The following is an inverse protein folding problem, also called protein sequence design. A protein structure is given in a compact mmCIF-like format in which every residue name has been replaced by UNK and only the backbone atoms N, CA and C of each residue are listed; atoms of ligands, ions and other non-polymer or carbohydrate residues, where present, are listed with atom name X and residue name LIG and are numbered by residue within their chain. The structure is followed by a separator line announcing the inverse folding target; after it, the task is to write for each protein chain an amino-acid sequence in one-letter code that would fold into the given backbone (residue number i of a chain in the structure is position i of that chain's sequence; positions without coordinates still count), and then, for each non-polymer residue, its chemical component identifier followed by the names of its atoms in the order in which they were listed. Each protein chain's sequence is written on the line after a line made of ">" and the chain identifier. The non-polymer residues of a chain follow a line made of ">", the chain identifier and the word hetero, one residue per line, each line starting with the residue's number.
data_IF_529521271637
#
_entry.id   IF_529521271637
#
_cell.length_a   1.000
_cell.length_b   1.000
_cell.length_c   1.000
_cell.angle_alpha   90.00
_cell.angle_beta   90.00
_cell.angle_gamma   90.00
#
_symmetry.space_group_name_H-M   'P 1'
#
loop_
_entity.id
_entity.type
_entity.pdbx_description
1 polymer ?
#
# COMPACT_ATOMS: atom_id res chain seq x y z
N UNK A 1 -17.30 -40.73 -3.88
CA UNK A 1 -16.29 -39.32 -3.93
C UNK A 1 -16.71 -38.05 -5.18
N UNK A 2 -18.03 -37.07 -4.94
CA UNK A 2 -18.01 -36.31 -5.75
C UNK A 2 -17.24 -35.39 -5.96
N UNK A 3 -17.05 -35.02 -6.97
CA UNK A 3 -15.99 -34.32 -7.60
C UNK A 3 -16.70 -32.84 -7.03
N UNK A 4 -15.93 -32.00 -6.42
CA UNK A 4 -15.96 -30.69 -5.94
C UNK A 4 -15.74 -29.92 -7.03
N UNK A 5 -17.10 -29.63 -7.81
CA UNK A 5 -16.92 -28.44 -8.98
C UNK A 5 -16.44 -27.12 -8.56
N UNK A 6 -14.94 -26.91 -9.00
CA UNK A 6 -14.38 -25.87 -8.99
C UNK A 6 -14.48 -24.70 -10.09
N UNK A 7 -15.47 -23.85 -9.69
CA UNK A 7 -15.47 -22.98 -10.88
C UNK A 7 -14.12 -21.71 -10.65
N UNK A 8 -13.96 -21.17 -11.95
CA UNK A 8 -13.48 -19.72 -11.87
C UNK A 8 -14.05 -18.91 -11.60
N UNK A 9 -13.95 -18.62 -10.25
CA UNK A 9 -14.64 -16.80 -9.76
C UNK A 9 -14.21 -15.54 -10.33
N UNK A 10 -12.90 -15.98 -11.33
CA UNK A 10 -12.69 -14.82 -11.88
C UNK A 10 -13.40 -14.24 -13.42
N UNK A 11 -14.40 -15.31 -13.48
CA UNK A 11 -14.80 -14.42 -14.79
C UNK A 11 -15.88 -13.44 -14.69
N UNK A 12 -16.10 -13.83 -13.07
CA UNK A 12 -17.24 -12.56 -12.30
C UNK A 12 -16.20 -11.22 -12.33
N UNK A 13 -16.45 -9.77 -12.74
CA UNK A 13 -16.38 -8.60 -12.83
C UNK A 13 -16.06 -7.78 -11.58
N UNK A 14 -14.69 -7.50 -11.21
CA UNK A 14 -14.63 -7.35 -10.07
C UNK A 14 -13.67 -8.41 -9.00
N UNK A 15 -14.43 -9.79 -9.09
CA UNK A 15 -13.62 -10.86 -8.45
C UNK A 15 -12.15 -11.19 -9.11
N UNK A 16 -11.20 -10.88 -8.57
CA UNK A 16 -9.62 -11.66 -9.22
C UNK A 16 -9.37 -12.77 -8.15
N UNK A 17 -8.13 -13.54 -8.73
CA UNK A 17 -7.40 -14.34 -8.34
C UNK A 17 -7.18 -14.27 -6.78
N UNK A 18 -7.08 -13.26 -5.89
CA UNK A 18 -7.09 -12.94 -4.42
C UNK A 18 -8.52 -13.35 -3.49
N UNK A 19 -9.36 -12.46 -4.76
CA UNK A 19 -11.33 -12.38 -4.32
C UNK A 19 -11.68 -14.33 -3.74
N UNK A 20 -11.23 -15.08 -5.30
CA UNK A 20 -11.57 -16.36 -5.52
C UNK A 20 -10.78 -17.02 -4.36
N UNK A 21 -9.83 -17.07 -4.18
CA UNK A 21 -9.09 -17.84 -3.12
C UNK A 21 -9.87 -17.04 -1.72
N UNK A 22 -9.56 -15.91 -1.17
CA UNK A 22 -10.97 -15.45 -0.13
C UNK A 22 -11.91 -16.15 -0.48
N UNK A 23 -12.82 -16.11 -1.24
CA UNK A 23 -14.18 -16.82 -0.74
C UNK A 23 -14.07 -18.74 -0.94
N UNK A 24 -13.08 -19.29 -1.29
CA UNK A 24 -12.28 -20.41 -1.27
C UNK A 24 -12.24 -20.95 0.28
N UNK A 25 -10.94 -20.18 0.46
CA UNK A 25 -10.43 -20.36 2.05
C UNK A 25 -11.36 -20.17 3.76
N UNK A 26 -11.77 -18.98 3.12
CA UNK A 26 -12.95 -18.12 4.44
C UNK A 26 -14.23 -18.62 3.82
N UNK A 27 -14.50 -18.12 3.26
CA UNK A 27 -16.66 -18.80 2.94
C UNK A 27 -16.04 -20.17 2.55
N UNK A 28 -15.51 -21.01 2.29
CA UNK A 28 -15.70 -22.15 1.41
C UNK A 28 -16.25 -22.22 -0.24
N UNK A 29 -16.31 -21.39 -0.39
CA UNK A 29 -17.16 -20.71 -1.72
C UNK A 29 -16.28 -21.19 -3.15
N UNK A 30 -16.48 -21.95 -3.68
CA UNK A 30 -15.81 -22.49 -4.81
C UNK A 30 -16.14 -22.60 -6.23
N UNK A 31 -17.60 -22.13 -6.11
CA UNK A 31 -18.40 -22.65 -7.17
C UNK A 31 -19.34 -21.38 -7.73
N UNK A 32 -20.24 -20.92 -8.57
CA UNK A 32 -20.62 -19.96 -8.93
C UNK A 32 -22.20 -19.88 -8.48
N UNK A 33 -22.33 -20.87 -7.85
CA UNK A 33 -24.10 -21.62 -7.19
C UNK A 33 -23.59 -21.18 -6.34
N UNK A 34 -22.44 -21.51 -5.06
CA UNK A 34 -21.93 -21.49 -4.00
C UNK A 34 -22.07 -19.83 -3.73
N UNK A 35 -21.51 -18.65 -4.38
CA UNK A 35 -21.58 -17.58 -4.06
C UNK A 35 -22.78 -16.48 -4.66
N UNK A 36 -23.62 -17.72 -5.52
CA UNK A 36 -24.70 -16.45 -5.88
C UNK A 36 -25.91 -16.86 -4.63
N UNK A 37 -25.55 -18.10 -3.69
CA UNK A 37 -26.32 -18.41 -2.65
C UNK A 37 -26.50 -17.87 -1.46
N UNK A 38 -25.00 -16.72 -1.07
CA UNK A 38 -24.55 -16.04 -0.32
C UNK A 38 -25.70 -15.12 0.41
N UNK A 39 -25.63 -14.71 1.10
CA UNK A 39 -26.18 -13.26 1.24
C UNK A 39 -24.94 -12.42 1.27
N UNK A 40 -25.65 -10.51 0.90
CA UNK A 40 -24.44 -9.85 0.90
C UNK A 40 -24.00 -9.59 2.22
N UNK A 41 -24.47 -9.36 3.14
CA UNK A 41 -24.79 -9.69 4.63
C UNK A 41 -23.32 -10.41 5.19
N UNK A 42 -22.99 -11.58 4.40
CA UNK A 42 -21.82 -12.72 5.15
C UNK A 42 -20.46 -12.57 4.14
N UNK A 43 -20.80 -11.71 2.97
CA UNK A 43 -19.27 -11.29 2.25
C UNK A 43 -18.89 -10.25 2.69
N UNK A 44 -20.26 -9.14 2.72
CA UNK A 44 -19.98 -7.93 3.61
C UNK A 44 -19.06 -7.96 5.31
N UNK A 45 -19.28 -8.68 5.78
CA UNK A 45 -18.61 -9.22 6.82
C UNK A 45 -17.32 -9.76 7.23
N UNK A 46 -17.37 -10.91 5.98
CA UNK A 46 -15.87 -11.50 5.99
C UNK A 46 -14.62 -10.50 5.44
N UNK A 47 -15.70 -9.79 4.42
CA UNK A 47 -14.06 -8.71 3.95
C UNK A 47 -14.12 -7.79 5.35
N UNK A 48 -14.89 -6.87 5.53
CA UNK A 48 -14.75 -5.93 6.48
C UNK A 48 -13.63 -6.75 8.10
N UNK A 49 -13.69 -8.15 8.18
CA UNK A 49 -12.50 -8.81 9.12
C UNK A 49 -11.23 -8.69 8.36
N UNK A 50 -11.73 -8.79 7.67
CA UNK A 50 -9.95 -9.31 6.24
C UNK A 50 -9.40 -7.67 6.17
N UNK A 51 -10.39 -6.51 6.77
CA UNK A 51 -10.09 -5.30 6.66
C UNK A 51 -10.04 -4.61 5.08
N UNK A 52 -11.09 -5.23 4.43
CA UNK A 52 -11.08 -4.88 2.80
C UNK A 52 -12.81 -3.72 2.81
N UNK A 53 -12.76 -2.78 2.31
CA UNK A 53 -14.17 -2.18 2.37
C UNK A 53 -14.74 -2.62 1.14
N UNK A 54 -15.42 -3.14 0.49
CA UNK A 54 -16.29 -3.50 -0.57
C UNK A 54 -17.57 -2.61 -0.47
N UNK A 55 -18.37 -1.73 -1.35
CA UNK A 55 -19.46 -1.47 -1.73
C UNK A 55 -20.71 -2.56 -1.38
N UNK A 56 -21.65 -2.09 -0.64
CA UNK A 56 -22.78 -3.64 -0.84
C UNK A 56 -23.23 -4.12 -2.59
N UNK A 57 -23.17 -2.50 -2.62
CA UNK A 57 -23.69 -2.87 -4.83
C UNK A 57 -22.31 -3.46 -5.26
N UNK A 58 -21.62 -3.46 -5.09
CA UNK A 58 -20.65 -4.53 -5.78
C UNK A 58 -20.76 -5.90 -5.43
N UNK A 59 -21.03 -6.26 -4.20
CA UNK A 59 -20.90 -7.14 -3.45
C UNK A 59 -22.15 -8.12 -4.70
N UNK A 60 -23.54 -7.05 -4.73
CA UNK A 60 -25.24 -7.92 -5.13
C UNK A 60 -24.24 -7.51 -6.98
N UNK A 61 -23.85 -6.85 -7.34
CA UNK A 61 -23.61 -7.74 -8.53
C UNK A 61 -22.92 -8.84 -8.56
N UNK A 62 -21.62 -8.92 -7.76
CA UNK A 62 -21.00 -10.59 -8.18
C UNK A 62 -22.02 -11.50 -7.73
N UNK A 63 -22.94 -11.65 -6.58
CA UNK A 63 -23.93 -12.43 -6.51
C UNK A 63 -24.84 -12.37 -7.87
N UNK A 64 -25.10 -11.45 -8.60
CA UNK A 64 -26.06 -11.29 -9.52
C UNK A 64 -25.32 -12.12 -10.73
N UNK A 65 -23.78 -11.36 -10.92
CA UNK A 65 -23.36 -12.68 -12.08
C UNK A 65 -23.23 -13.44 -12.05
N UNK A 66 -22.63 -14.31 -10.30
CA UNK A 66 -22.51 -15.59 -10.21
C UNK A 66 -24.29 -16.29 -10.31
N UNK A 67 -25.43 -15.99 -10.46
CA UNK A 67 -26.29 -16.49 -10.38
C UNK A 67 -26.31 -16.27 -12.04
N UNK A 68 -26.04 -15.74 -13.35
CA UNK A 68 -26.13 -15.77 -14.25
C UNK A 68 -25.40 -16.95 -14.93
N UNK A 69 -23.88 -17.23 -14.49
CA UNK A 69 -23.13 -17.71 -14.84
C UNK A 69 -23.59 -18.93 -14.32
N UNK A 70 -24.04 -19.25 -13.45
CA UNK A 70 -24.71 -20.41 -12.61
C UNK A 70 -25.47 -21.30 -13.51
N UNK A 71 -26.38 -20.67 -14.31
CA UNK A 71 -27.85 -20.40 -15.33
C UNK A 71 -26.96 -21.15 -16.73
N UNK A 72 -25.99 -20.29 -16.95
CA UNK A 72 -25.24 -20.80 -18.37
C UNK A 72 -24.67 -22.38 -18.21
N UNK A 73 -24.28 -22.38 -17.07
CA UNK A 73 -23.41 -23.91 -16.82
C UNK A 73 -24.41 -24.90 -16.79
N UNK A 74 -25.26 -24.74 -16.39
CA UNK A 74 -26.46 -25.63 -16.33
C UNK A 74 -27.24 -26.06 -17.41
N UNK A 75 -27.38 -24.90 -18.52
CA UNK A 75 -27.88 -25.11 -19.65
C UNK A 75 -26.84 -25.56 -20.62
N UNK A 76 -25.75 -25.20 -20.33
CA UNK A 76 -24.68 -25.89 -20.77
C UNK A 76 -24.48 -27.38 -20.78
N UNK A 77 -24.64 -27.66 -19.47
CA UNK A 77 -24.34 -29.03 -19.40
C UNK A 77 -25.78 -29.99 -20.19
N UNK A 78 -26.29 -29.77 -20.31
CA UNK A 78 -27.66 -30.18 -20.98
C UNK A 78 -27.21 -30.51 -22.84
N UNK A 79 -26.20 -30.01 -22.84
CA UNK A 79 -26.22 -30.09 -24.31
C UNK A 79 -24.97 -30.50 -25.09
N UNK A 80 -24.08 -30.81 -23.60
CA UNK A 80 -22.92 -31.19 -24.15
C UNK A 80 -22.66 -32.92 -23.02
N UNK A 81 -23.08 -33.89 -23.61
CA UNK A 81 -22.76 -35.63 -23.54
C UNK A 81 -22.27 -35.53 -24.95
N UNK A 82 -20.62 -36.03 -25.34
CA UNK A 82 -20.38 -35.52 -26.35
C UNK A 82 -19.70 -34.36 -26.97
N UNK A 83 -18.03 -34.85 -27.70
CA UNK A 83 -17.32 -33.54 -28.38
C UNK A 83 -16.56 -32.99 -27.48
N UNK A 84 -15.37 -33.37 -27.18
CA UNK A 84 -13.81 -33.34 -27.17
C UNK A 84 -13.63 -31.36 -27.06
N UNK A 85 -12.48 -31.83 -25.33
CA UNK A 85 -11.71 -29.90 -25.30
C UNK A 85 -11.09 -29.61 -26.92
N UNK A 86 -11.12 -28.49 -26.77
CA UNK A 86 -9.63 -27.59 -27.21
C UNK A 86 -9.45 -27.42 -26.17
N UNK A 87 -8.24 -28.04 -26.32
CA UNK A 87 -6.95 -27.04 -24.87
C UNK A 87 -6.76 -25.75 -25.79
N UNK A 88 -7.26 -24.56 -24.89
CA UNK A 88 -6.77 -23.50 -24.77
C UNK A 88 -5.54 -23.39 -24.35
N UNK A 89 -4.09 -23.21 -25.53
CA UNK A 89 -3.11 -22.98 -25.56
C UNK A 89 -2.61 -21.70 -24.98
N UNK A 90 -2.36 -21.34 -23.62
CA UNK A 90 -1.63 -20.23 -23.27
C UNK A 90 -0.26 -19.77 -24.11
N UNK A 91 -0.68 -18.46 -24.57
CA UNK A 91 0.20 -17.76 -25.23
C UNK A 91 0.95 -17.04 -24.32
N UNK A 92 1.79 -18.04 -23.57
CA UNK A 92 2.82 -17.48 -22.64
C UNK A 92 2.83 -16.28 -22.38
N UNK A 93 2.20 -15.10 -21.72
CA UNK A 93 2.10 -14.22 -20.92
C UNK A 93 1.77 -14.66 -19.18
N UNK A 94 2.91 -14.46 -18.87
CA UNK A 94 3.27 -14.84 -16.95
C UNK A 94 2.93 -13.27 -16.73
N UNK A 95 1.45 -13.01 -15.62
CA UNK A 95 1.56 -11.91 -14.88
C UNK A 95 2.25 -12.18 -13.72
N UNK A 96 3.88 -11.21 -13.48
CA UNK A 96 4.60 -11.27 -12.60
C UNK A 96 5.07 -10.44 -11.61
N UNK A 97 3.94 -8.98 -11.99
CA UNK A 97 3.83 -7.85 -10.79
C UNK A 97 2.27 -7.85 -11.07
N UNK A 98 1.70 -7.14 -10.36
CA UNK A 98 0.33 -6.63 -10.37
C UNK A 98 0.40 -5.20 -9.27
N UNK A 99 -0.15 -4.08 -9.57
CA UNK A 99 -0.29 -3.05 -8.98
C UNK A 99 -1.96 -2.45 -9.11
N UNK A 100 -2.34 -2.14 -8.13
CA UNK A 100 -3.45 -1.07 -8.11
C UNK A 100 -2.87 0.06 -8.14
N UNK A 101 -3.51 1.17 -8.35
CA UNK A 101 -3.17 2.98 -8.08
C UNK A 101 -4.76 3.66 -7.88
N UNK A 102 -4.85 3.75 -7.27
CA UNK A 102 -5.90 5.16 -6.78
C UNK A 102 -5.86 6.47 -6.57
N UNK A 103 -6.30 7.28 -7.01
CA UNK A 103 -6.54 8.61 -7.71
C UNK A 103 -7.64 8.84 -6.24
N UNK A 104 -7.22 10.25 -5.72
CA UNK A 104 -7.98 10.54 -4.20
C UNK A 104 -8.03 11.92 -4.39
N UNK A 105 -9.28 13.14 -4.44
CA UNK A 105 -9.34 14.29 -4.32
C UNK A 105 -9.66 14.62 -3.45
N UNK A 106 -9.31 15.36 -2.36
CA UNK A 106 -9.55 16.10 -1.26
C UNK A 106 -10.35 17.95 -1.22
N UNK A 107 -11.11 17.94 -0.96
CA UNK A 107 -11.63 19.47 -1.36
C UNK A 107 -11.89 20.20 -0.23
N UNK A 108 -10.87 21.10 0.52
CA UNK A 108 -11.01 21.66 1.49
C UNK A 108 -11.79 22.99 0.51
N UNK A 109 -12.99 23.43 0.92
CA UNK A 109 -12.83 24.96 0.31
C UNK A 109 -12.57 25.03 -1.32
N UNK A 110 -11.44 26.28 -1.02
CA UNK A 110 -11.34 26.37 -2.85
C UNK A 110 -10.08 25.84 -3.01
N UNK A 111 -9.17 25.05 -2.12
CA UNK A 111 -7.58 24.06 -2.42
C UNK A 111 -8.35 22.53 -2.17
N UNK A 112 -7.35 22.38 -3.67
CA UNK A 112 -7.80 20.92 -3.94
C UNK A 112 -6.85 19.76 -3.57
N UNK A 113 -6.37 18.95 -3.26
CA UNK A 113 -5.10 18.50 -3.38
C UNK A 113 -5.93 17.07 -3.63
N UNK A 114 -4.51 16.76 -4.19
CA UNK A 114 -4.91 14.86 -5.20
C UNK A 114 -3.88 14.58 -4.58
N UNK A 115 -4.32 13.01 -4.16
CA UNK A 115 -3.00 11.89 -3.88
C UNK A 115 -2.96 10.86 -4.87
N UNK A 116 -1.83 10.03 -5.38
CA UNK A 116 -1.77 9.33 -5.87
C UNK A 116 -1.50 8.10 -4.97
N UNK A 117 -1.90 6.85 -4.70
CA UNK A 117 -1.61 5.76 -3.90
C UNK A 117 -1.75 4.51 -4.59
N UNK A 118 -0.35 3.48 -4.61
CA UNK A 118 0.17 2.98 -5.44
C UNK A 118 0.07 1.45 -4.21
N UNK A 119 -0.46 0.41 -4.40
CA UNK A 119 0.06 -0.94 -3.74
C UNK A 119 0.60 -2.05 -4.86
N UNK A 120 1.57 -2.78 -4.16
CA UNK A 120 2.37 -3.70 -4.97
C UNK A 120 1.42 -4.79 -4.46
N UNK A 121 0.32 -5.48 -6.00
CA UNK A 121 -0.07 -7.04 -5.48
C UNK A 121 0.99 -8.14 -5.31
N UNK A 122 1.08 -9.04 -4.46
CA UNK A 122 2.42 -9.65 -5.17
C UNK A 122 1.40 -10.91 -5.76
N UNK A 123 2.48 -11.39 -6.52
CA UNK A 123 1.97 -12.93 -7.46
C UNK A 123 2.09 -14.13 -7.46
N UNK A 124 1.03 -14.67 -7.55
CA UNK A 124 1.11 -16.40 -6.68
C UNK A 124 2.04 -16.97 -7.19
N UNK A 125 3.34 -16.98 -7.77
CA UNK A 125 5.14 -17.42 -7.94
C UNK A 125 5.29 -17.09 -6.80
N UNK A 126 5.39 -15.73 -6.27
CA UNK A 126 6.02 -16.17 -5.16
C UNK A 126 5.78 -16.67 -3.84
N UNK A 127 4.57 -17.26 -4.01
CA UNK A 127 4.45 -18.05 -2.73
C UNK A 127 4.56 -19.65 -2.62
N UNK A 128 4.56 -19.83 -4.11
CA UNK A 128 4.84 -21.39 -4.37
C UNK A 128 6.48 -21.59 -4.20
N UNK A 129 7.48 -20.82 -4.22
CA UNK A 129 8.88 -21.05 -3.83
C UNK A 129 9.02 -20.58 -2.37
N UNK A 130 7.90 -20.17 -1.87
CA UNK A 130 8.38 -20.16 -0.32
C UNK A 130 8.04 -21.49 0.74
N UNK A 131 7.46 -22.26 -0.02
CA UNK A 131 6.82 -23.94 0.69
C UNK A 131 8.66 -24.93 0.67
N UNK A 132 9.26 -25.01 -0.19
CA UNK A 132 10.20 -25.96 -0.61
C UNK A 132 12.04 -25.11 -0.16
N UNK A 133 11.66 -23.85 0.06
CA UNK A 133 13.18 -23.06 0.51
C UNK A 133 13.01 -22.17 1.69
N UNK A 134 13.10 -23.27 2.86
CA UNK A 134 13.60 -22.93 4.54
C UNK A 134 15.09 -22.73 4.39
N UNK A 135 15.66 -22.58 3.90
CA UNK A 135 17.19 -22.41 3.95
C UNK A 135 17.67 -20.94 2.73
N UNK A 136 18.12 -19.83 3.33
CA UNK A 136 18.69 -18.65 2.68
C UNK A 136 18.06 -18.15 1.60
N UNK A 137 17.36 -17.03 1.56
CA UNK A 137 16.82 -16.16 0.64
C UNK A 137 16.85 -14.97 1.53
N UNK A 138 17.83 -14.01 1.44
CA UNK A 138 17.79 -12.45 2.12
C UNK A 138 16.56 -12.06 0.91
N UNK A 139 15.50 -11.09 0.96
CA UNK A 139 14.67 -10.78 0.41
C UNK A 139 15.41 -10.27 -0.99
N UNK A 140 14.17 -11.05 -1.92
CA UNK A 140 14.69 -10.58 -3.12
C UNK A 140 14.16 -9.58 -3.69
N UNK A 141 14.99 -7.93 -4.00
CA UNK A 141 14.26 -6.99 -4.10
C UNK A 141 14.61 -7.10 -5.93
N UNK A 142 13.67 -6.81 -6.53
CA UNK A 142 13.54 -6.89 -7.92
C UNK A 142 15.01 -5.79 -8.77
N UNK A 143 15.51 -6.71 -9.58
CA UNK A 143 16.33 -6.10 -10.51
C UNK A 143 16.23 -5.01 -11.51
N UNK A 144 16.08 -3.70 -10.98
CA UNK A 144 16.08 -2.66 -11.87
C UNK A 144 14.65 -1.57 -11.93
N UNK A 145 13.98 -2.33 -10.74
CA UNK A 145 12.92 -1.40 -10.56
C UNK A 145 12.35 -1.10 -9.02
N UNK A 146 13.52 -0.51 -8.22
CA UNK A 146 13.17 -0.28 -6.71
C UNK A 146 11.78 0.51 -6.35
N UNK A 147 10.95 -0.28 -5.90
CA UNK A 147 9.76 0.53 -5.16
C UNK A 147 9.66 2.12 -5.58
N UNK A 148 10.49 2.96 -5.05
CA UNK A 148 10.71 4.21 -5.47
C UNK A 148 10.31 4.81 -6.36
N UNK A 149 10.82 4.32 -7.88
CA UNK A 149 10.61 4.71 -9.27
C UNK A 149 9.31 4.42 -9.64
N UNK A 150 8.41 3.27 -9.54
CA UNK A 150 7.27 3.07 -9.98
C UNK A 150 6.47 4.16 -9.53
N UNK A 151 6.16 4.54 -8.13
CA UNK A 151 5.29 6.05 -8.33
C UNK A 151 5.46 7.30 -9.21
N UNK A 152 6.84 7.08 -9.58
CA UNK A 152 7.50 8.70 -10.61
C UNK A 152 6.98 7.87 -11.80
N UNK A 153 7.66 7.00 -11.86
CA UNK A 153 7.19 6.24 -13.34
C UNK A 153 5.41 5.96 -14.00
N UNK A 154 4.62 5.73 -13.50
CA UNK A 154 3.22 6.00 -13.52
C UNK A 154 2.74 7.61 -13.31
N UNK A 155 3.29 8.47 -11.99
CA UNK A 155 2.84 9.79 -12.62
C UNK A 155 3.20 10.68 -13.48
N UNK A 156 4.33 10.45 -14.35
CA UNK A 156 4.73 10.40 -15.95
C UNK A 156 4.05 10.35 -16.75
N UNK A 157 3.51 9.03 -16.39
CA UNK A 157 2.53 8.40 -17.50
C UNK A 157 1.04 8.71 -17.73
N UNK A 158 0.64 9.37 -16.70
CA UNK A 158 -0.60 10.02 -16.50
C UNK A 158 -0.59 11.09 -16.71
N UNK A 159 0.20 11.97 -16.13
CA UNK A 159 0.80 13.55 -16.22
C UNK A 159 0.60 13.59 -18.18
N UNK A 160 0.90 12.90 -18.92
CA UNK A 160 1.27 12.89 -20.26
C UNK A 160 -0.71 12.70 -20.82
N UNK A 161 -1.22 11.56 -20.20
CA UNK A 161 -2.76 11.76 -20.24
C UNK A 161 -3.47 12.92 -20.16
N UNK A 162 -3.11 13.63 -19.20
CA UNK A 162 -3.81 14.60 -18.65
C UNK A 162 -3.57 15.92 -19.39
N UNK A 163 -2.37 16.09 -19.70
CA UNK A 163 -1.60 16.77 -20.80
C UNK A 163 -2.74 16.65 -22.23
N UNK A 164 -2.82 14.90 -22.61
CA UNK A 164 -3.54 14.79 -23.54
C UNK A 164 -4.71 15.43 -23.75
N UNK A 165 -5.62 15.49 -22.70
CA UNK A 165 -7.03 15.97 -22.45
C UNK A 165 -6.99 17.44 -22.14
N UNK A 166 -5.69 17.88 -21.94
CA UNK A 166 -5.96 19.50 -22.04
C UNK A 166 -5.20 20.12 -23.12
N UNK A 167 -4.87 20.08 -23.62
CA UNK A 167 -3.90 19.85 -25.03
C UNK A 167 -5.02 20.41 -26.71
N UNK A 168 -5.86 19.90 -26.51
CA UNK A 168 -7.19 20.36 -27.32
C UNK A 168 -7.34 21.86 -26.83
N UNK A 169 -6.78 22.71 -25.91
CA UNK A 169 -7.03 24.22 -25.96
C UNK A 169 -5.71 24.65 -25.01
N UNK A 170 -4.79 24.69 -25.91
CA UNK A 170 -4.04 26.08 -26.23
C UNK A 170 -2.41 25.94 -26.30
N UNK A 171 -2.25 25.98 -27.67
CA UNK A 171 -1.12 26.52 -28.21
C UNK A 171 -0.20 27.78 -27.50
N UNK A 172 1.02 27.74 -27.55
CA UNK A 172 2.20 28.64 -27.57
C UNK A 172 2.87 28.76 -25.51
N UNK A 173 3.20 28.76 -25.21
CA UNK A 173 4.97 29.07 -25.74
C UNK A 173 6.09 27.75 -24.99
N UNK A 174 6.73 27.66 -25.57
CA UNK A 174 7.89 26.69 -25.07
C UNK A 174 8.99 27.16 -24.68
N UNK A 175 9.08 27.42 -23.71
CA UNK A 175 10.36 27.62 -22.74
C UNK A 175 10.82 27.04 -22.44
N UNK A 176 12.57 26.63 -22.72
CA UNK A 176 13.27 25.31 -22.44
C UNK A 176 13.81 25.68 -20.95
N UNK A 177 12.76 25.09 -20.23
CA UNK A 177 13.22 24.82 -18.48
C UNK A 177 14.20 24.29 -18.47
N UNK A 178 15.34 24.15 -17.75
CA UNK A 178 16.33 22.84 -17.85
C UNK A 178 15.42 22.12 -16.56
N UNK A 179 15.12 21.03 -16.51
CA UNK A 179 14.46 20.31 -15.80
C UNK A 179 15.59 19.83 -15.03
N UNK A 180 15.38 20.51 -13.58
CA UNK A 180 15.85 20.39 -12.81
C UNK A 180 15.33 18.88 -11.29
N UNK A 181 16.61 18.30 -11.49
CA UNK A 181 16.49 16.65 -10.93
C UNK A 181 15.38 17.37 -9.26
N UNK A 182 14.84 16.48 -9.09
CA UNK A 182 13.99 16.49 -8.00
C UNK A 182 15.33 15.98 -6.82
N UNK A 183 14.93 16.21 -5.43
CA UNK A 183 15.67 15.50 -4.44
C UNK A 183 15.40 14.53 -4.15
N UNK A 184 15.84 13.51 -3.68
CA UNK A 184 14.80 12.03 -3.09
C UNK A 184 15.00 12.11 -1.75
N UNK A 185 13.74 11.80 -0.96
CA UNK A 185 14.08 11.26 0.79
C UNK A 185 13.45 9.92 0.67
N UNK A 186 14.56 9.46 1.82
CA UNK A 186 14.56 8.16 2.31
C UNK A 186 14.19 8.66 3.95
N UNK A 187 13.48 7.71 4.41
CA UNK A 187 13.46 7.55 5.88
C UNK A 187 13.95 6.53 6.14
N UNK A 188 15.10 6.32 6.52
CA UNK A 188 15.83 5.21 6.92
C UNK A 188 15.63 4.08 8.40
N UNK A 189 14.77 5.37 9.16
CA UNK A 189 14.49 4.34 10.58
C UNK A 189 13.85 5.37 11.24
N UNK A 190 12.83 4.62 11.80
CA UNK A 190 11.57 5.06 12.73
C UNK A 190 12.06 4.36 14.62
N UNK A 191 12.72 5.10 15.66
CA UNK A 191 13.02 4.93 17.27
C UNK A 191 12.09 5.24 17.53
N UNK A 192 11.26 4.13 19.13
CA UNK A 192 10.68 4.65 19.70
C UNK A 192 11.65 4.48 21.11
N UNK A 193 11.66 5.42 21.99
CA UNK A 193 12.34 5.72 23.25
C UNK A 193 11.25 5.78 24.36
N UNK A 194 11.81 4.61 25.28
CA UNK A 194 10.68 4.82 26.75
C UNK A 194 11.78 4.16 27.18
N UNK A 195 12.06 4.87 28.67
CA UNK A 195 12.40 6.17 28.76
C UNK A 195 12.70 6.99 27.64
N UNK A 196 12.04 8.17 27.58
CA UNK A 196 12.59 9.56 27.06
C UNK A 196 14.19 9.66 26.75
N UNK A 197 14.94 9.44 27.45
CA UNK A 197 16.04 9.07 27.57
C UNK A 197 17.09 8.14 27.31
N UNK A 198 16.41 6.62 27.16
CA UNK A 198 16.98 5.69 26.63
C UNK A 198 17.75 5.45 25.48
N UNK A 199 19.28 4.99 25.84
CA UNK A 199 19.93 5.15 24.99
C UNK A 199 19.95 3.81 23.82
N UNK A 200 19.02 2.90 24.56
CA UNK A 200 18.39 1.30 23.69
C UNK A 200 17.05 1.66 22.74
N UNK A 201 16.27 2.02 22.00
CA UNK A 201 15.05 2.15 21.18
C UNK A 201 14.33 0.56 21.47
N UNK A 202 13.37 0.90 22.29
CA UNK A 202 12.36 -0.44 22.18
C UNK A 202 11.66 -0.53 20.98
N UNK A 203 11.79 0.10 19.40
CA UNK A 203 11.44 -0.32 18.71
C UNK A 203 12.35 0.40 17.46
N UNK A 204 13.10 -0.72 16.48
CA UNK A 204 13.76 -0.35 15.25
C UNK A 204 12.62 -0.37 13.80
N UNK A 205 12.08 0.24 13.61
CA UNK A 205 11.61 0.21 12.25
C UNK A 205 12.54 0.33 11.16
N UNK A 206 13.40 -0.93 11.11
CA UNK A 206 14.11 -0.99 9.85
C UNK A 206 13.49 -2.05 8.74
N UNK A 207 13.37 -2.21 8.24
CA UNK A 207 12.95 -3.52 7.40
C UNK A 207 14.04 -4.11 6.93
N UNK A 208 13.48 -5.39 8.31
CA UNK A 208 14.40 -6.58 7.76
C UNK A 208 14.71 -6.87 9.29
N UNK A 209 14.39 -6.21 10.67
CA UNK A 209 15.06 -6.84 11.52
C UNK A 209 13.98 -7.24 12.46
N UNK A 210 12.97 -8.28 12.33
CA UNK A 210 11.86 -8.44 12.99
C UNK A 210 12.63 -8.97 14.79
N UNK A 211 11.89 -8.21 15.57
CA UNK A 211 12.20 -8.78 17.00
C UNK A 211 10.43 -8.31 17.72
N UNK A 212 10.13 -9.22 18.47
CA UNK A 212 8.72 -9.56 19.07
C UNK A 212 8.75 -7.85 19.44
N UNK A 213 7.06 -8.39 19.30
CA UNK A 213 6.28 -6.76 19.36
C UNK A 213 6.58 -5.53 20.25
N UNK A 214 6.79 -4.53 19.97
CA UNK A 214 7.76 -3.80 21.11
C UNK A 214 6.43 -3.22 21.77
N UNK A 215 6.68 -3.05 23.12
CA UNK A 215 5.63 -3.00 23.89
C UNK A 215 5.92 -1.45 24.56
N UNK A 216 5.01 -0.89 24.68
CA UNK A 216 5.34 0.58 25.69
C UNK A 216 3.78 0.69 26.63
N UNK A 217 4.55 1.99 27.38
CA UNK A 217 3.16 2.08 27.88
C UNK A 217 2.51 3.25 27.76
N UNK A 218 1.14 3.33 27.66
CA UNK A 218 0.24 4.06 27.14
C UNK A 218 0.71 5.32 27.97
N UNK A 219 0.55 5.57 29.34
CA UNK A 219 0.89 6.30 30.28
C UNK A 219 2.23 7.00 30.58
N UNK A 220 2.94 6.11 30.24
CA UNK A 220 4.29 7.06 30.77
C UNK A 220 5.01 7.57 29.43
N UNK A 221 6.15 8.80 29.49
CA UNK A 221 6.20 9.95 28.64
C UNK A 221 7.52 8.77 27.73
N UNK A 222 7.18 8.91 26.18
CA UNK A 222 8.31 8.18 25.40
C UNK A 222 8.77 9.58 23.68
N UNK A 223 9.33 8.56 23.45
CA UNK A 223 9.71 9.83 22.26
C UNK A 223 9.58 9.21 20.76
N UNK A 224 9.45 9.30 20.34
CA UNK A 224 9.66 8.72 18.72
C UNK A 224 10.89 9.93 17.85
N UNK A 225 11.64 8.94 17.32
CA UNK A 225 12.60 9.54 16.52
C UNK A 225 12.39 9.41 15.08
N UNK A 226 12.39 9.66 14.32
CA UNK A 226 12.89 9.29 12.74
C UNK A 226 14.25 9.84 12.17
N UNK A 227 14.91 8.99 11.46
CA UNK A 227 16.03 9.20 10.63
C UNK A 227 15.75 9.43 9.36
N UNK A 228 15.78 9.77 8.57
CA UNK A 228 16.07 10.38 7.29
C UNK A 228 16.85 11.11 6.32
N UNK A 229 17.61 10.60 5.11
CA UNK A 229 18.20 10.93 4.15
C UNK A 229 17.73 11.34 3.17
N UNK A 230 18.49 12.74 2.75
CA UNK A 230 18.20 13.72 1.26
C UNK A 230 19.04 13.04 0.69
N UNK A 231 18.79 12.38 -0.51
CA UNK A 231 19.30 12.22 -1.89
C UNK A 231 19.64 13.69 -3.34
N UNK A 232 20.94 13.80 -3.99
CA UNK A 232 20.67 14.96 -4.43
C UNK A 232 20.96 14.47 -5.30
N UNK A 233 21.60 15.04 -6.91
CA UNK A 233 21.46 14.45 -7.85
C UNK A 233 23.04 14.19 -8.14
N UNK A 234 23.39 13.15 -8.81
CA UNK A 234 24.63 12.18 -8.39
C UNK A 234 25.78 13.16 -8.52
N UNK A 235 26.51 14.55 -8.77
CA UNK A 235 27.30 14.98 -8.83
C UNK A 235 26.96 16.79 -7.61
N UNK A 236 26.38 16.63 -7.47
CA UNK A 236 25.77 17.68 -6.67
C UNK A 236 25.78 17.98 -4.89
N UNK A 237 26.26 18.85 -4.80
CA UNK A 237 26.17 19.10 -2.94
C UNK A 237 24.48 18.91 -3.00
N UNK A 238 23.87 18.78 -1.69
CA UNK A 238 22.28 18.66 -1.55
C UNK A 238 22.46 20.06 -0.93
N UNK A 239 21.56 21.20 -2.10
CA UNK A 239 20.88 22.36 -1.31
C UNK A 239 20.65 22.43 0.05
N UNK A 240 20.53 23.65 0.83
CA UNK A 240 19.80 24.12 2.22
C UNK A 240 18.37 23.50 1.74
N UNK A 241 18.08 22.82 2.70
CA UNK A 241 16.55 22.59 1.82
C UNK A 241 15.73 22.45 3.23
N UNK A 242 14.61 23.22 3.14
CA UNK A 242 13.26 23.47 4.96
C UNK A 242 13.03 21.82 4.50
N UNK A 243 12.87 21.60 5.58
CA UNK A 243 11.90 19.62 5.86
C UNK A 243 10.85 20.40 6.97
N UNK A 244 9.88 19.39 6.94
CA UNK A 244 8.40 19.35 7.81
C UNK A 244 8.47 17.55 7.99
N UNK A 245 8.15 17.84 9.26
CA UNK A 245 8.20 16.03 9.18
C UNK A 245 6.73 16.22 10.36
N UNK A 246 5.92 15.38 10.37
CA UNK A 246 5.02 14.64 11.16
C UNK A 246 4.60 13.21 11.35
N UNK A 247 4.25 12.77 12.38
CA UNK A 247 4.02 11.71 13.36
C UNK A 247 2.24 11.38 13.68
N UNK A 248 2.31 10.01 12.95
CA UNK A 248 0.81 9.77 13.30
C UNK A 248 0.71 8.53 13.98
N UNK A 249 0.06 8.17 14.80
CA UNK A 249 -0.10 6.34 15.18
C UNK A 249 -1.55 6.50 14.96
N UNK A 250 -1.90 5.20 14.65
CA UNK A 250 -3.11 3.97 14.03
C UNK A 250 -2.88 3.18 14.75
N UNK A 251 -4.43 2.99 15.52
CA UNK A 251 -4.98 2.29 16.23
C UNK A 251 -5.62 0.94 15.00
N UNK A 252 -4.74 -0.29 15.53
CA UNK A 252 -4.99 -1.13 14.37
C UNK A 252 -6.74 -1.65 14.72
N UNK A 253 -6.90 -1.98 15.95
CA UNK A 253 -8.55 -2.23 16.74
C UNK A 253 -9.24 -1.53 15.84
N UNK A 254 -9.75 0.06 16.11
CA UNK A 254 -10.64 1.06 15.66
C UNK A 254 -10.37 1.31 14.32
N UNK A 255 -8.87 1.15 13.80
CA UNK A 255 -8.49 2.26 12.53
C UNK A 255 -8.55 4.00 12.69
N UNK A 256 -8.52 4.22 14.23
CA UNK A 256 -8.78 5.81 14.53
C UNK A 256 -6.94 5.79 14.14
N UNK A 257 -6.82 6.90 13.40
CA UNK A 257 -5.78 7.72 13.47
C UNK A 257 -5.59 9.21 14.44
N UNK A 258 -4.51 8.97 15.13
CA UNK A 258 -3.57 10.22 15.58
C UNK A 258 -2.45 11.26 15.05
N UNK A 259 -3.05 12.36 15.21
CA UNK A 259 -1.06 12.77 14.70
C UNK A 259 -0.55 13.09 16.37
N UNK A 260 0.75 12.76 16.72
CA UNK A 260 1.42 12.29 17.82
C UNK A 260 1.78 13.96 18.32
N UNK A 261 2.00 14.74 17.37
CA UNK A 261 2.92 16.13 18.13
C UNK A 261 2.63 17.30 17.17
N UNK A 262 2.67 18.26 17.01
CA UNK A 262 3.43 19.05 16.44
C UNK A 262 4.10 19.06 15.51
N UNK A 263 4.08 19.71 14.23
CA UNK A 263 4.42 19.78 12.77
C UNK A 263 6.07 20.07 13.27
N UNK A 264 6.79 18.77 13.30
CA UNK A 264 8.56 19.21 13.20
C UNK A 264 9.03 20.10 12.05
N UNK A 265 9.44 21.30 12.50
CA UNK A 265 10.27 21.82 11.13
C UNK A 265 11.47 21.70 11.35
N UNK A 266 12.53 22.11 10.32
CA UNK A 266 13.86 22.97 10.45
C UNK A 266 14.53 22.39 9.25
N UNK A 267 15.66 22.94 8.97
CA UNK A 267 16.60 22.94 7.95
C UNK A 267 17.83 22.30 7.77
N UNK A 268 18.20 21.44 6.97
CA UNK A 268 18.90 20.75 6.19
C UNK A 268 19.98 21.53 5.90
N UNK A 269 21.07 21.60 6.41
CA UNK A 269 22.67 22.58 5.85
C UNK A 269 22.80 22.17 4.96
N UNK A 270 23.44 23.01 4.11
CA UNK A 270 24.32 22.47 2.46
C UNK A 270 25.07 21.65 2.57
N UNK A 271 25.15 20.16 2.37
CA UNK A 271 25.93 19.06 2.11
C UNK A 271 25.76 18.00 2.87
N UNK A 272 25.11 18.48 4.26
CA UNK A 272 24.17 17.17 4.94
C UNK A 272 23.07 16.48 4.39
N UNK A 273 23.09 15.18 4.01
CA UNK A 273 22.41 14.41 3.44
C UNK A 273 21.44 13.32 4.72
N UNK A 274 21.73 13.79 5.92
CA UNK A 274 21.04 13.21 6.91
C UNK A 274 20.80 13.80 8.10
N UNK A 275 19.27 13.76 8.65
CA UNK A 275 18.65 14.29 9.84
C UNK A 275 18.10 13.53 10.72
N UNK A 276 17.56 13.76 11.47
CA UNK A 276 17.09 13.01 12.80
C UNK A 276 16.05 14.51 13.26
N UNK A 277 14.62 13.82 13.20
CA UNK A 277 13.80 14.69 13.63
C UNK A 277 12.90 13.60 14.99
N UNK A 278 12.51 14.23 15.66
CA UNK A 278 12.55 13.57 17.28
C UNK A 278 11.08 14.29 17.76
N UNK A 279 10.13 13.46 18.43
CA UNK A 279 9.26 14.03 18.87
C UNK A 279 8.82 13.72 20.39
N UNK A 280 9.15 14.17 21.74
CA UNK A 280 8.47 14.13 22.34
C UNK A 280 7.10 14.18 23.26
N UNK A 281 6.68 12.87 23.64
CA UNK A 281 5.41 12.59 23.96
C UNK A 281 5.31 12.99 26.11
N UNK A 282 5.28 13.85 26.48
CA UNK A 282 5.37 14.16 28.17
C UNK A 282 4.24 13.53 28.78
N UNK A 283 3.48 13.87 28.24
CA UNK A 283 1.93 13.09 28.76
C UNK A 283 1.07 12.68 28.32
N UNK A 284 1.45 10.90 27.33
CA UNK A 284 0.94 10.18 26.63
C UNK A 284 -0.80 9.98 26.91
N UNK A 285 -1.72 9.95 26.69
CA UNK A 285 -2.97 8.72 27.13
C UNK A 285 -3.17 8.30 25.70
N UNK A 286 -2.76 7.42 25.59
CA UNK A 286 -2.89 6.26 24.63
C UNK A 286 -3.59 5.34 25.00
N UNK A 287 -5.07 4.89 24.49
CA UNK A 287 -5.31 4.08 25.01
C UNK A 287 -4.59 2.27 24.79
N UNK A 288 -4.49 1.32 25.60
CA UNK A 288 -4.20 -0.23 25.17
C UNK A 288 -4.67 -0.65 24.15
N UNK A 289 -3.81 -1.40 22.91
CA UNK A 289 -4.03 -1.65 21.87
C UNK A 289 -3.45 -1.98 21.23
N UNK A 290 -3.30 -2.13 19.71
CA UNK A 290 -2.45 -2.09 18.49
C UNK A 290 -1.93 -1.21 17.82
N UNK A 291 -0.61 -0.58 17.35
CA UNK A 291 -0.58 0.61 16.85
C UNK A 291 0.71 0.12 15.70
N UNK A 292 0.52 1.27 14.93
CA UNK A 292 1.31 1.33 13.99
C UNK A 292 1.66 2.96 13.76
N UNK A 293 3.04 3.11 13.85
CA UNK A 293 3.20 4.74 13.95
C UNK A 293 4.07 4.98 12.31
N UNK A 294 3.08 6.00 12.09
CA UNK A 294 3.76 6.20 10.69
C UNK A 294 4.23 7.87 10.30
N UNK A 295 5.67 7.56 9.78
CA UNK A 295 6.66 9.13 9.57
C UNK A 295 6.32 9.74 8.54
N UNK A 296 5.74 10.62 8.26
CA UNK A 296 6.07 11.51 6.82
C UNK A 296 6.72 12.80 6.79
N UNK A 297 8.01 13.00 6.04
CA UNK A 297 8.48 14.18 5.92
C UNK A 297 8.80 14.85 4.51
N UNK A 298 8.28 15.63 4.36
CA UNK A 298 8.09 16.64 3.70
C UNK A 298 9.46 17.80 3.60
N UNK A 299 10.40 17.81 1.74
CA UNK A 299 11.25 18.75 1.68
C UNK A 299 10.16 19.72 1.08
N UNK A 300 10.90 20.98 0.85
CA UNK A 300 10.62 22.03 0.29
C UNK A 300 11.81 23.04 -0.37
N UNK A 301 12.30 23.04 -1.30
CA UNK A 301 13.48 23.41 -2.00
C UNK A 301 13.00 23.57 -3.67
N UNK A 302 13.81 24.56 -3.94
CA UNK A 302 14.23 24.02 -5.46
C UNK A 302 14.90 22.72 -5.72
N UNK A 303 14.91 21.69 -6.65
CA UNK A 303 13.62 22.10 -7.68
C UNK A 303 12.48 22.12 -7.27
N UNK A 304 11.91 21.12 -5.99
CA UNK A 304 10.71 20.99 -6.45
C UNK A 304 10.33 20.53 -4.65
N UNK A 305 8.93 20.17 -4.34
CA UNK A 305 8.99 19.70 -3.21
C UNK A 305 9.09 17.72 -3.11
N UNK A 306 9.69 17.22 -2.15
CA UNK A 306 9.95 15.95 -2.29
C UNK A 306 9.10 14.81 -0.95
N UNK A 307 8.69 14.23 -0.64
CA UNK A 307 8.37 13.30 0.51
C UNK A 307 8.75 11.84 0.35
N UNK A 308 9.08 11.44 1.93
CA UNK A 308 9.07 10.45 2.40
C UNK A 308 8.38 9.94 3.39
N UNK A 309 8.07 8.57 3.34
CA UNK A 309 6.91 8.46 3.81
C UNK A 309 7.89 7.16 4.29
N UNK A 310 7.27 6.35 5.77
CA UNK A 310 7.79 5.24 6.92
C UNK A 310 6.82 4.74 7.76
N UNK A 311 5.90 3.44 7.59
CA UNK A 311 5.33 2.78 8.56
C UNK A 311 6.33 2.04 9.18
N UNK A 312 6.51 1.70 10.79
CA UNK A 312 6.81 1.36 11.98
C UNK A 312 6.16 0.40 11.87
N UNK A 313 7.05 -1.01 12.56
CA UNK A 313 6.19 -2.26 12.70
C UNK A 313 4.81 -1.77 13.53
N UNK A 314 4.46 -3.50 13.63
CA UNK A 314 3.04 -3.04 15.26
C UNK A 314 3.50 -2.81 16.25
N UNK A 315 3.21 -1.43 17.36
CA UNK A 315 3.57 -1.35 18.74
C UNK A 315 2.19 -2.02 19.56
N UNK A 316 2.68 -2.69 20.46
CA UNK A 316 1.88 -2.96 21.32
C UNK A 316 1.49 -1.77 22.47
N UNK A 317 0.73 -1.37 23.00
CA UNK A 317 0.47 -0.22 23.82
C UNK A 317 -0.08 -1.22 24.77
N UNK A 318 -0.17 -1.05 26.57
CA UNK A 318 0.22 -1.55 27.39
C UNK A 318 -0.59 -0.12 28.44
#
# INVERSE_FOLDING_TARGET
>A
MVDKKVDDLTRIKGIGPSRQKWFGEVLGVNSFEQLANLSPDIIESGLKEEGRIISRNTIEEWIAEAAKLADEDRSSSERKKEISKPAIQNNGWHPFASFVVEFQEHRNGNERELRTTVHHMETAEEQTLVHEMEEDTEGKVWPGLENKQLCEWMAERLDIKLRESSEAKQSVRKKTAATATPLHIEINQIRILQPLDSETPIDLGRGGAFRLHPVIKGREPFAVEAIFSVEGPANGSVPSVKYEARFYMENLDTGEERQLDDVCRGVLPRGETSCKVEVELENPSIPPGFYHITTVVTISGKPGRSMGYLRSPQLHVL
#
